data_IF_524040605396
#
_entry.id   IF_524040605396
#
_cell.length_a   1.000
_cell.length_b   1.000
_cell.length_c   1.000
_cell.angle_alpha   90.00
_cell.angle_beta   90.00
_cell.angle_gamma   90.00
#
_symmetry.space_group_name_H-M   'P 1'
#
loop_
_entity.id
_entity.type
_entity.pdbx_description
1 polymer ?
#
# COMPACT_ATOMS: atom_id res chain seq x y z
N UNK A 1 -13.12 1.23 -2.36
CA UNK A 1 -12.05 1.28 -3.41
C UNK A 1 -11.33 0.11 -4.44
N UNK A 2 -10.49 0.53 -5.36
CA UNK A 2 -10.43 -0.56 -6.16
C UNK A 2 -8.78 -0.51 -5.88
N UNK A 3 -8.13 -1.48 -5.17
CA UNK A 3 -6.87 -1.35 -4.86
C UNK A 3 -5.76 -1.50 -6.42
N UNK A 4 -4.88 -0.67 -6.05
CA UNK A 4 -3.39 -0.95 -6.76
C UNK A 4 -2.79 -2.21 -5.89
N UNK A 5 -2.45 -3.52 -6.12
CA UNK A 5 -1.54 -4.11 -5.62
C UNK A 5 -0.28 -4.09 -5.97
N UNK A 6 0.81 -3.73 -5.30
CA UNK A 6 2.15 -4.15 -5.84
C UNK A 6 2.50 -5.65 -5.56
N UNK A 7 2.86 -6.21 -6.76
CA UNK A 7 3.41 -7.68 -6.54
C UNK A 7 4.74 -8.06 -6.84
N UNK A 8 5.88 -7.10 -5.95
CA UNK A 8 6.98 -7.73 -5.94
C UNK A 8 7.47 -6.02 -6.12
N UNK A 9 9.40 -6.38 -5.52
CA UNK A 9 10.12 -5.37 -5.62
C UNK A 9 9.96 -4.36 -6.45
N UNK A 10 10.01 -5.08 -8.01
CA UNK A 10 10.25 -3.91 -9.29
C UNK A 10 8.92 -3.62 -9.09
N UNK A 11 7.61 -3.52 -8.98
CA UNK A 11 6.77 -2.44 -8.79
C UNK A 11 7.28 -1.30 -7.54
N UNK A 12 8.01 -1.80 -6.86
CA UNK A 12 8.21 -1.00 -5.66
C UNK A 12 9.46 -0.11 -6.13
N UNK A 13 10.50 -0.29 -6.75
CA UNK A 13 11.75 0.07 -7.33
C UNK A 13 10.84 1.39 -8.71
N UNK A 14 9.72 0.92 -9.26
CA UNK A 14 9.12 1.58 -10.04
C UNK A 14 8.45 2.77 -9.59
N UNK A 15 7.69 2.71 -8.53
CA UNK A 15 6.99 3.76 -7.86
C UNK A 15 8.16 4.31 -7.13
N UNK A 16 9.12 4.34 -6.47
CA UNK A 16 9.92 5.02 -6.02
C UNK A 16 11.04 6.00 -6.78
N UNK A 17 10.71 5.41 -8.11
CA UNK A 17 11.89 5.99 -9.28
C UNK A 17 10.76 7.47 -9.61
N UNK A 18 8.87 6.91 -9.80
CA UNK A 18 8.15 7.94 -10.38
C UNK A 18 7.56 8.92 -9.37
N UNK A 19 7.67 8.28 -8.36
CA UNK A 19 7.19 9.25 -6.94
C UNK A 19 7.34 10.78 -6.81
N UNK A 20 8.70 11.01 -7.56
CA UNK A 20 9.55 11.95 -6.85
C UNK A 20 9.55 12.81 -5.73
N UNK A 21 9.12 13.94 -5.51
CA UNK A 21 9.04 14.89 -3.64
C UNK A 21 7.89 14.87 -3.37
N UNK A 22 6.75 14.06 -4.06
CA UNK A 22 5.37 13.61 -3.95
C UNK A 22 5.06 12.75 -2.82
N UNK A 23 5.90 11.96 -3.18
CA UNK A 23 5.94 10.69 -2.33
C UNK A 23 4.72 9.84 -2.73
N UNK A 24 4.26 8.20 -2.07
CA UNK A 24 3.36 7.31 -2.42
C UNK A 24 3.22 6.78 -1.19
N UNK A 25 1.89 5.82 -0.25
CA UNK A 25 1.60 5.72 0.25
C UNK A 25 1.44 4.24 0.34
N UNK A 26 1.27 3.32 1.34
CA UNK A 26 1.01 1.68 1.55
C UNK A 26 0.53 1.30 2.25
N UNK A 27 -0.71 0.86 2.47
CA UNK A 27 -1.01 -0.07 3.17
C UNK A 27 -0.49 -1.55 3.12
N UNK A 28 0.07 -1.96 3.95
CA UNK A 28 0.53 -3.24 4.49
C UNK A 28 -0.38 -4.01 5.44
N UNK A 29 -1.08 -4.86 4.41
CA UNK A 29 -2.36 -5.36 5.12
C UNK A 29 -2.11 -6.51 4.68
N UNK A 30 -2.30 -7.40 6.14
CA UNK A 30 -2.64 -8.76 6.70
C UNK A 30 -4.11 -9.38 6.41
N UNK A 31 -4.29 -10.30 5.95
CA UNK A 31 -5.76 -10.80 5.62
C UNK A 31 -6.10 -11.47 6.77
N UNK A 32 -4.83 -12.21 7.43
CA UNK A 32 -4.76 -13.16 9.10
C UNK A 32 -5.11 -12.23 10.22
N UNK A 33 -4.46 -10.54 10.03
CA UNK A 33 -4.84 -10.07 11.48
C UNK A 33 -6.17 -8.74 11.30
N UNK A 34 -6.79 -8.88 12.14
CA UNK A 34 -8.33 -8.55 12.26
C UNK A 34 -8.00 -6.87 12.35
N UNK A 35 -6.81 -5.85 13.11
CA UNK A 35 -6.34 -4.56 12.97
C UNK A 35 -6.02 -3.93 11.67
N UNK A 36 -5.50 -5.24 10.85
CA UNK A 36 -4.94 -4.72 9.95
C UNK A 36 -6.56 -5.12 8.55
N UNK A 37 -7.41 -5.79 8.88
CA UNK A 37 -9.12 -5.70 8.05
C UNK A 37 -9.63 -4.67 8.58
N UNK A 38 -9.36 -4.33 9.66
CA UNK A 38 -10.49 -3.01 10.48
C UNK A 38 -9.97 -2.10 9.22
N UNK A 39 -8.61 -1.69 9.37
CA UNK A 39 -7.37 -0.38 8.39
C UNK A 39 -7.94 -0.84 7.00
N UNK A 40 -7.76 -1.37 6.30
CA UNK A 40 -8.15 -1.50 5.05
C UNK A 40 -9.71 -1.26 4.87
N UNK A 41 -10.57 -1.74 5.85
CA UNK A 41 -12.32 -1.33 5.56
C UNK A 41 -12.26 0.48 5.94
N UNK A 42 -11.65 0.96 6.85
CA UNK A 42 -11.89 2.15 7.08
C UNK A 42 -11.01 3.03 6.21
N UNK A 43 -10.01 2.72 5.48
CA UNK A 43 -9.57 3.24 4.50
C UNK A 43 -10.34 2.84 2.88
N UNK A 44 -11.37 1.92 2.99
CA UNK A 44 -12.30 1.72 1.69
C UNK A 44 -13.37 2.92 1.80
N UNK A 45 -14.20 3.45 2.92
CA UNK A 45 -14.89 4.54 3.77
C UNK A 45 -14.54 5.78 3.47
N UNK A 46 -12.65 5.48 3.40
CA UNK A 46 -12.28 6.96 3.26
C UNK A 46 -12.38 7.93 2.19
N UNK A 47 -12.51 9.45 2.29
CA UNK A 47 -12.38 9.77 1.39
C UNK A 47 -10.91 11.02 1.31
N UNK A 48 -9.95 10.84 0.41
CA UNK A 48 -8.76 11.30 0.07
C UNK A 48 -8.82 12.59 -0.48
N UNK A 49 -8.16 13.29 1.01
CA UNK A 49 -8.31 14.78 0.36
C UNK A 49 -7.23 15.26 -1.12
N UNK A 50 -7.73 16.19 -1.73
CA UNK A 50 -7.08 16.54 -3.45
C UNK A 50 -6.01 16.29 -3.78
N UNK A 51 -4.92 16.50 -2.45
CA UNK A 51 -3.66 16.28 -2.26
C UNK A 51 -3.14 15.05 -1.62
N UNK A 52 -3.66 14.08 -1.59
CA UNK A 52 -2.92 12.71 -1.14
C UNK A 52 -2.31 12.39 -2.40
N UNK A 53 -0.75 11.98 -1.86
CA UNK A 53 -0.12 11.23 -2.36
C UNK A 53 -1.11 9.33 -3.18
N UNK A 54 -0.54 9.25 -4.16
CA UNK A 54 -0.88 7.60 -4.60
C UNK A 54 -1.18 6.58 -3.68
N UNK A 55 -2.19 5.57 -3.10
CA UNK A 55 -2.58 5.08 -2.62
C UNK A 55 -2.27 3.59 -2.42
N UNK A 56 -1.18 2.60 -2.16
CA UNK A 56 -1.67 1.18 -2.87
C UNK A 56 -1.50 0.74 -1.91
N UNK A 57 -1.65 -1.37 -1.85
CA UNK A 57 -2.04 -1.97 -1.28
C UNK A 57 -0.70 -3.38 -1.57
N UNK A 58 -0.16 -4.03 -0.05
CA UNK A 58 0.75 -4.67 -0.43
C UNK A 58 0.24 -5.78 0.51
N UNK A 59 0.35 -7.19 0.41
CA UNK A 59 -0.55 -8.21 0.96
C UNK A 59 0.74 -8.90 1.96
N UNK A 60 0.66 -8.58 3.26
CA UNK A 60 2.32 -8.82 3.68
C UNK A 60 2.25 -10.71 3.77
N UNK A 61 1.27 -11.22 3.94
CA UNK A 61 1.83 -12.56 4.22
C UNK A 61 1.83 -13.13 2.71
N UNK A 62 1.37 -13.01 1.45
CA UNK A 62 1.44 -13.26 0.27
C UNK A 62 2.61 -12.87 -0.29
N UNK A 63 3.51 -11.94 -0.11
CA UNK A 63 4.60 -11.06 -0.40
C UNK A 63 4.88 -10.59 1.11
N UNK A 64 5.94 -11.04 1.65
CA UNK A 64 6.84 -10.93 2.90
C UNK A 64 8.07 -10.56 2.56
N UNK A 65 8.83 -10.41 1.45
CA UNK A 65 9.97 -10.25 1.07
C UNK A 65 9.73 -8.61 0.59
N UNK A 66 8.66 -8.51 -0.46
CA UNK A 66 7.94 -6.78 -0.11
C UNK A 66 8.25 -6.16 0.84
N UNK A 67 7.24 -6.77 1.88
CA UNK A 67 6.76 -6.38 3.10
C UNK A 67 8.14 -5.77 3.92
N UNK A 68 8.65 -6.69 3.78
CA UNK A 68 10.10 -5.73 4.80
C UNK A 68 11.37 -5.29 3.96
N UNK A 69 11.22 -5.67 2.52
CA UNK A 69 11.80 -4.32 1.83
C UNK A 69 11.32 -2.81 2.21
N UNK A 70 10.47 -2.50 2.57
CA UNK A 70 9.86 -1.64 3.08
C UNK A 70 9.94 -1.23 3.82
N UNK A 71 10.58 0.46 4.74
CA UNK A 71 10.32 0.69 6.13
C UNK A 71 9.26 0.88 6.89
#
# INVERSE_FOLDING_TARGET
MNWTVLEGTADLHALEAASGDRGFLVLKHSTRCPVSSQAALSLQRWEAPADTPPLFLVYVVEDRSLSLAMA
#
